data_IF_036842658553
#
_entry.id   IF_036842658553
#
_cell.length_a   1.000
_cell.length_b   1.000
_cell.length_c   1.000
_cell.angle_alpha   90.00
_cell.angle_beta   90.00
_cell.angle_gamma   90.00
#
_symmetry.space_group_name_H-M   'P 1'
#
loop_
_entity.id
_entity.type
_entity.pdbx_description
1 polymer ?
#
# COMPACT_ATOMS: atom_id res chain seq x y z
N UNK A 1 23.09 -6.47 -2.46
CA UNK A 1 21.89 -6.62 -1.89
C UNK A 1 21.65 -4.87 -1.17
N UNK A 2 20.73 -4.97 -1.26
CA UNK A 2 19.25 -3.28 -0.08
C UNK A 2 20.09 -3.33 1.32
N UNK A 3 20.08 -4.74 1.69
CA UNK A 3 20.27 -5.46 2.91
C UNK A 3 21.57 -4.50 3.61
N UNK A 4 22.97 -4.62 2.61
CA UNK A 4 23.92 -3.95 3.15
C UNK A 4 24.00 -2.49 2.62
N UNK A 5 23.45 -1.95 2.59
CA UNK A 5 23.17 -0.53 2.77
C UNK A 5 22.50 0.32 3.68
N UNK A 6 23.24 1.39 4.63
CA UNK A 6 22.50 2.14 5.39
C UNK A 6 21.34 2.85 5.38
N UNK A 7 20.58 2.69 4.09
CA UNK A 7 19.09 3.33 3.30
C UNK A 7 18.51 2.51 3.88
N UNK A 8 17.12 3.14 3.86
CA UNK A 8 15.54 2.86 3.78
C UNK A 8 14.60 2.61 2.69
N UNK A 9 14.76 4.14 1.95
CA UNK A 9 14.79 4.17 0.90
C UNK A 9 15.58 4.98 0.04
N UNK A 10 14.89 4.25 -1.49
CA UNK A 10 15.73 5.13 -2.81
C UNK A 10 14.94 5.41 -3.73
N UNK A 11 14.64 6.40 -4.53
CA UNK A 11 13.01 6.46 -5.05
C UNK A 11 14.04 6.62 -6.71
N UNK A 12 13.47 6.91 -7.58
CA UNK A 12 13.85 7.50 -9.15
C UNK A 12 14.52 6.62 -9.99
N UNK A 13 15.06 7.31 -10.74
CA UNK A 13 16.15 6.83 -11.50
C UNK A 13 17.58 6.19 -11.18
N UNK A 14 17.90 6.42 -9.98
CA UNK A 14 18.98 5.95 -8.99
C UNK A 14 18.10 5.04 -8.62
N UNK A 15 17.12 4.81 -7.69
CA UNK A 15 16.90 3.29 -7.46
C UNK A 15 17.17 2.07 -8.28
N UNK A 16 16.78 2.49 -9.63
CA UNK A 16 16.39 1.72 -10.37
C UNK A 16 17.94 1.17 -11.03
N UNK A 17 18.55 2.25 -11.28
CA UNK A 17 20.53 1.98 -11.09
C UNK A 17 20.82 1.00 -10.59
N UNK A 18 20.46 1.33 -8.81
CA UNK A 18 20.73 0.50 -8.31
C UNK A 18 20.23 -0.84 -7.84
N UNK A 19 19.06 -1.24 -8.44
CA UNK A 19 18.46 -2.51 -8.82
C UNK A 19 19.35 -3.50 -9.89
N UNK A 20 19.79 -2.32 -11.27
CA UNK A 20 20.08 -3.16 -11.86
C UNK A 20 21.63 -3.66 -11.59
N UNK A 21 22.67 -2.70 -10.89
CA UNK A 21 23.43 -2.86 -10.39
C UNK A 21 23.79 -4.46 -9.26
N UNK A 22 22.39 -4.64 -9.02
CA UNK A 22 22.45 -6.25 -7.88
C UNK A 22 22.00 -6.87 -9.03
N UNK A 23 21.93 -7.25 -10.20
CA UNK A 23 21.49 -7.77 -11.06
C UNK A 23 19.75 -8.51 -11.34
N UNK A 24 18.98 -7.55 -11.18
CA UNK A 24 17.47 -7.16 -11.63
C UNK A 24 17.23 -6.64 -13.08
N UNK A 25 17.11 -7.56 -13.72
CA UNK A 25 16.71 -7.42 -15.03
C UNK A 25 15.59 -6.86 -15.20
N UNK A 26 15.69 -5.43 -16.55
CA UNK A 26 14.85 -4.60 -16.68
C UNK A 26 13.41 -5.81 -17.52
N UNK A 27 12.42 -5.58 -16.42
CA UNK A 27 11.00 -5.83 -16.95
C UNK A 27 10.48 -4.63 -17.40
N UNK A 28 8.89 -4.96 -18.72
CA UNK A 28 8.14 -4.09 -18.78
C UNK A 28 6.91 -4.67 -17.97
N UNK A 29 6.15 -4.03 -17.10
CA UNK A 29 4.95 -4.38 -16.41
C UNK A 29 3.77 -3.89 -17.15
N UNK A 30 3.79 -3.53 -18.12
CA UNK A 30 2.33 -3.59 -19.21
C UNK A 30 2.25 -4.16 -19.54
N UNK A 31 0.86 -4.70 -19.44
CA UNK A 31 -0.15 -5.97 -20.42
C UNK A 31 -1.01 -4.69 -21.35
N UNK A 32 -1.20 -5.68 -22.42
CA UNK A 32 -2.13 -4.77 -23.79
C UNK A 32 -3.36 -4.37 -22.97
N UNK A 33 -3.84 -4.70 -22.29
CA UNK A 33 -5.22 -3.96 -21.60
C UNK A 33 -4.86 -2.46 -20.62
N UNK A 34 -3.77 -2.86 -20.15
CA UNK A 34 -2.77 -1.42 -19.67
C UNK A 34 -2.43 -0.36 -20.57
N UNK A 35 -2.17 -0.48 -21.94
CA UNK A 35 -1.87 -0.11 -22.62
C UNK A 35 -2.75 0.77 -23.65
N UNK A 36 -4.05 -0.24 -23.67
CA UNK A 36 -5.46 0.21 -24.39
C UNK A 36 -5.54 1.00 -23.57
N UNK A 37 -5.87 0.83 -22.06
CA UNK A 37 -6.44 2.27 -21.08
C UNK A 37 -5.83 2.89 -21.19
N UNK A 38 -4.64 3.24 -21.12
CA UNK A 38 -3.43 4.35 -21.03
C UNK A 38 -3.77 5.14 -22.66
N UNK A 39 -3.80 4.61 -24.05
CA UNK A 39 -4.45 5.11 -25.36
C UNK A 39 -5.91 5.96 -25.09
N UNK A 40 -6.86 5.12 -24.61
CA UNK A 40 -8.00 5.33 -24.33
C UNK A 40 -8.08 6.74 -23.14
N UNK A 41 -7.27 6.71 -22.30
CA UNK A 41 -7.14 7.85 -21.34
C UNK A 41 -6.59 9.23 -22.36
N UNK A 42 -5.41 8.79 -22.62
CA UNK A 42 -4.79 10.34 -23.95
C UNK A 42 -5.31 10.55 -24.47
N UNK A 43 -6.67 9.84 -25.28
CA UNK A 43 -7.40 10.44 -26.47
C UNK A 43 -8.45 11.46 -25.51
N UNK A 44 -9.05 10.49 -24.45
CA UNK A 44 -9.77 11.54 -23.66
C UNK A 44 -9.20 13.02 -22.84
N UNK A 45 -7.76 12.84 -22.71
CA UNK A 45 -7.22 14.37 -22.92
C UNK A 45 -7.02 14.86 -23.73
N UNK A 46 -6.70 14.66 -24.86
CA UNK A 46 -6.34 15.09 -26.19
C UNK A 46 -7.81 15.83 -26.70
N UNK A 47 -9.06 15.32 -26.52
CA UNK A 47 -10.93 15.91 -26.22
C UNK A 47 -11.05 16.73 -25.18
N UNK A 48 -9.92 17.42 -24.56
CA UNK A 48 -10.29 17.99 -23.16
C UNK A 48 -11.42 17.71 -22.37
N UNK A 49 -11.87 16.31 -22.43
CA UNK A 49 -13.03 15.31 -21.77
C UNK A 49 -12.11 14.64 -20.25
N UNK A 50 -10.56 15.16 -20.24
CA UNK A 50 -9.89 14.49 -18.80
C UNK A 50 -9.10 15.74 -18.97
N UNK A 51 -8.72 15.85 -17.49
CA UNK A 51 -7.68 16.88 -17.39
C UNK A 51 -6.35 16.02 -17.85
N UNK A 52 -5.19 16.72 -17.69
CA UNK A 52 -3.57 16.24 -18.15
C UNK A 52 -3.11 15.35 -16.84
N UNK A 53 -4.05 16.09 -15.55
CA UNK A 53 -3.52 15.56 -14.03
C UNK A 53 -4.80 15.69 -13.25
N UNK A 54 -5.04 14.50 -12.60
CA UNK A 54 -5.86 14.51 -11.72
C UNK A 54 -6.03 15.50 -10.54
N UNK A 55 -7.09 16.46 -10.45
CA UNK A 55 -7.48 17.77 -9.53
C UNK A 55 -7.45 17.60 -8.03
N UNK A 56 -8.06 16.57 -8.23
CA UNK A 56 -8.82 15.51 -6.94
C UNK A 56 -8.41 14.05 -6.94
N UNK A 57 -7.69 13.87 -5.53
CA UNK A 57 -7.61 12.28 -5.51
C UNK A 57 -8.68 11.18 -5.29
N UNK A 58 -9.81 12.07 -5.38
CA UNK A 58 -11.28 11.19 -5.17
C UNK A 58 -11.99 10.88 -6.57
N UNK A 59 -11.35 11.13 -7.75
CA UNK A 59 -11.82 11.36 -9.63
C UNK A 59 -11.08 10.32 -9.95
N UNK A 60 -10.63 9.71 -9.39
CA UNK A 60 -9.57 8.63 -10.08
C UNK A 60 -9.71 7.26 -9.28
N UNK A 61 -10.05 6.10 -10.45
CA UNK A 61 -10.48 4.84 -9.86
C UNK A 61 -8.62 4.32 -9.23
N UNK A 62 -9.18 4.10 -8.10
CA UNK A 62 -7.82 3.74 -6.98
C UNK A 62 -7.72 2.11 -7.35
N UNK A 63 -7.01 1.88 -8.02
CA UNK A 63 -6.74 0.45 -8.55
C UNK A 63 -5.44 0.17 -8.48
N UNK A 64 -4.57 -0.77 -7.74
CA UNK A 64 -3.15 -1.37 -8.01
C UNK A 64 -2.03 -1.86 -6.38
N UNK A 65 -2.78 -1.59 -5.73
CA UNK A 65 -1.96 -1.49 -4.19
C UNK A 65 -2.13 -2.90 -3.53
N UNK A 66 -1.61 -3.52 -3.80
CA UNK A 66 -1.47 -5.03 -3.21
C UNK A 66 -0.79 -4.73 -1.50
N UNK A 67 -0.95 -5.72 -0.37
CA UNK A 67 -0.60 -5.59 0.80
C UNK A 67 -0.14 -7.28 1.20
N UNK A 68 0.68 -7.36 2.37
CA UNK A 68 0.64 -8.86 3.17
C UNK A 68 1.40 -8.61 4.27
N UNK A 69 0.94 -9.14 4.97
CA UNK A 69 0.80 -9.32 6.35
C UNK A 69 1.56 -10.27 6.97
N UNK A 70 2.91 -11.18 7.44
CA UNK A 70 2.66 -12.07 7.73
C UNK A 70 3.44 -12.41 9.38
N UNK A 71 3.51 -13.68 10.37
CA UNK A 71 3.84 -14.31 11.43
C UNK A 71 4.72 -15.42 10.96
N UNK A 72 6.08 -15.47 11.18
CA UNK A 72 6.94 -16.68 11.06
C UNK A 72 6.52 -17.43 12.28
N UNK A 73 7.30 -18.81 12.15
CA UNK A 73 7.16 -19.59 13.48
C UNK A 73 8.27 -19.54 14.88
N UNK A 74 9.11 -18.80 14.37
CA UNK A 74 9.71 -17.91 15.74
C UNK A 74 9.20 -16.59 16.25
N UNK A 75 8.03 -16.37 15.50
CA UNK A 75 7.24 -15.04 16.21
C UNK A 75 7.79 -13.80 15.43
N UNK A 76 8.21 -13.92 14.91
CA UNK A 76 8.66 -12.64 13.81
C UNK A 76 7.73 -11.60 12.59
N UNK A 77 7.83 -10.51 12.91
CA UNK A 77 6.52 -10.21 11.73
C UNK A 77 7.23 -9.59 10.57
N UNK A 78 6.73 -9.63 9.61
CA UNK A 78 6.31 -8.80 8.28
C UNK A 78 5.58 -8.17 7.40
N UNK A 79 5.84 -7.43 6.73
CA UNK A 79 4.50 -6.49 6.08
C UNK A 79 5.46 -6.38 4.94
N UNK A 80 4.79 -6.10 3.62
CA UNK A 80 5.04 -5.78 2.33
C UNK A 80 4.01 -4.90 1.46
N UNK A 81 4.23 -4.38 1.08
CA UNK A 81 3.67 -3.45 -0.04
C UNK A 81 3.99 -2.92 -1.31
N UNK A 82 3.03 -3.09 -1.96
CA UNK A 82 3.82 -2.50 -3.54
C UNK A 82 2.21 -2.14 -4.53
N UNK A 83 3.09 -1.51 -5.43
CA UNK A 83 1.81 -0.52 -6.00
C UNK A 83 1.87 -0.12 -7.34
N UNK A 84 0.98 0.44 -8.57
CA UNK A 84 1.44 1.04 -9.76
C UNK A 84 0.73 2.60 -9.26
N UNK A 85 0.64 2.86 -8.07
CA UNK A 85 -0.05 4.52 -7.58
C UNK A 85 -0.96 4.82 -8.54
N UNK A 86 -1.47 5.75 -8.78
CA UNK A 86 -3.09 6.32 -8.92
C UNK A 86 -2.95 6.93 -10.45
N UNK A 87 -3.62 6.54 -11.79
CA UNK A 87 -3.23 7.08 -12.36
C UNK A 87 -3.76 8.62 -12.88
N UNK A 88 -3.43 9.30 -13.51
CA UNK A 88 -3.15 10.79 -14.15
C UNK A 88 -2.61 11.64 -12.76
N UNK A 89 -1.79 11.13 -12.04
CA UNK A 89 -0.83 12.03 -11.19
C UNK A 89 0.11 13.12 -11.70
N UNK A 90 0.94 13.49 -11.25
CA UNK A 90 1.73 14.62 -11.48
C UNK A 90 2.75 13.02 -11.54
N UNK A 91 3.77 13.65 -12.05
CA UNK A 91 4.84 12.59 -12.74
C UNK A 91 6.08 13.37 -11.31
N UNK A 92 6.19 11.99 -10.55
CA UNK A 92 7.26 12.23 -9.34
C UNK A 92 6.10 12.23 -7.81
N UNK A 93 4.82 12.28 -8.39
CA UNK A 93 4.06 11.48 -6.76
C UNK A 93 4.38 10.16 -6.52
N UNK A 94 4.43 10.52 -5.12
CA UNK A 94 4.71 9.19 -3.73
C UNK A 94 3.50 9.23 -3.51
N UNK A 95 2.74 8.01 -3.15
CA UNK A 95 1.62 7.40 -2.23
C UNK A 95 2.12 6.75 -0.82
N UNK A 96 1.63 6.37 -0.42
CA UNK A 96 1.74 5.43 1.20
C UNK A 96 2.55 4.56 0.83
N UNK A 97 2.06 3.44 0.19
CA UNK A 97 2.76 2.00 0.25
C UNK A 97 4.14 2.15 0.28
N UNK A 98 5.41 2.96 -0.01
CA UNK A 98 6.77 3.02 0.02
C UNK A 98 6.65 3.69 1.06
N UNK A 99 6.01 4.09 2.02
CA UNK A 99 6.48 5.19 3.26
C UNK A 99 5.96 4.51 4.58
N UNK A 100 7.24 3.81 4.99
CA UNK A 100 6.84 3.28 6.58
C UNK A 100 6.30 3.96 7.76
N UNK A 101 5.67 3.58 8.46
CA UNK A 101 4.21 4.04 8.83
C UNK A 101 3.29 4.55 8.28
N UNK A 102 2.94 5.12 7.11
CA UNK A 102 1.81 5.23 6.59
C UNK A 102 1.62 3.72 5.74
N UNK A 103 1.97 3.85 4.53
CA UNK A 103 1.79 2.45 3.94
C UNK A 103 1.47 1.02 4.51
N UNK A 104 2.77 0.60 4.97
CA UNK A 104 3.10 -0.67 6.22
C UNK A 104 4.24 -0.07 7.14
N UNK A 105 4.21 -0.86 8.07
CA UNK A 105 4.56 -0.94 9.21
C UNK A 105 4.84 -2.41 9.95
N UNK A 106 6.06 -2.88 10.04
CA UNK A 106 6.27 -4.11 11.26
C UNK A 106 6.92 -3.75 12.22
N UNK A 107 6.95 -4.32 13.30
CA UNK A 107 7.81 -4.55 14.93
C UNK A 107 7.66 -5.41 15.25
N UNK A 108 8.19 -5.30 16.76
CA UNK A 108 8.31 -6.71 17.68
C UNK A 108 6.48 -7.49 17.83
N UNK A 109 5.27 -6.32 18.01
CA UNK A 109 4.12 -7.05 18.49
C UNK A 109 3.00 -7.43 17.00
N UNK A 110 3.48 -7.09 15.82
CA UNK A 110 2.46 -6.56 14.65
C UNK A 110 3.52 -6.52 13.40
N UNK A 111 2.47 -6.97 12.04
CA UNK A 111 2.84 -6.31 11.15
C UNK A 111 1.27 -5.99 10.09
N UNK A 112 1.43 -4.66 9.83
CA UNK A 112 0.07 -3.89 9.25
C UNK A 112 0.48 -3.40 7.75
N UNK A 113 -0.49 -3.63 7.10
CA UNK A 113 -0.66 -2.80 5.47
C UNK A 113 -1.63 -2.31 5.48
N UNK A 114 -1.77 -1.53 4.59
CA UNK A 114 -3.14 -0.30 4.21
C UNK A 114 -3.23 -0.18 2.57
N UNK A 115 -3.87 -0.32 2.38
CA UNK A 115 -4.48 0.52 0.92
C UNK A 115 -5.65 1.57 0.88
N UNK A 116 -5.77 2.09 -0.49
CA UNK A 116 -6.61 3.37 -0.77
C UNK A 116 -6.58 4.71 -0.71
N UNK A 117 -6.86 5.74 -0.67
CA UNK A 117 -6.19 7.04 -1.11
C UNK A 117 -4.91 7.07 -0.27
N UNK A 118 -3.56 7.03 -0.94
CA UNK A 118 -2.65 7.40 -0.55
C UNK A 118 -2.44 8.62 0.36
N UNK A 119 -2.54 10.03 -0.23
CA UNK A 119 -2.53 11.26 1.11
C UNK A 119 -3.19 10.84 1.82
N UNK A 120 -4.71 10.47 2.18
CA UNK A 120 -5.46 10.91 3.29
C UNK A 120 -4.69 9.59 4.18
N UNK A 121 -4.22 8.15 3.68
CA UNK A 121 -3.41 7.32 4.80
C UNK A 121 -2.72 8.24 4.98
N UNK A 122 -1.27 8.66 4.34
CA UNK A 122 0.20 9.50 4.89
C UNK A 122 -0.39 10.41 5.72
N UNK A 123 -1.32 11.33 5.97
CA UNK A 123 -1.57 12.30 6.67
C UNK A 123 -1.73 11.83 8.13
N UNK A 124 -2.05 10.32 8.34
CA UNK A 124 -2.83 9.36 9.37
C UNK A 124 -1.57 8.71 9.83
N UNK A 125 -0.70 8.95 9.00
CA UNK A 125 0.19 7.89 9.38
C UNK A 125 -0.06 6.26 9.85
N UNK A 126 -0.90 5.54 8.66
CA UNK A 126 -2.25 4.78 9.13
C UNK A 126 -1.44 3.41 9.76
N UNK A 127 -0.72 2.77 9.08
CA UNK A 127 -0.23 1.83 9.65
C UNK A 127 0.64 1.35 10.68
N UNK A 128 1.25 3.02 10.79
CA UNK A 128 1.83 3.09 12.63
C UNK A 128 1.01 3.16 13.85
N UNK A 129 -0.53 4.01 13.45
CA UNK A 129 -1.45 4.16 13.99
C UNK A 129 -2.19 2.67 14.93
N UNK A 130 -2.58 2.11 13.21
CA UNK A 130 -3.07 0.75 13.26
C UNK A 130 -2.12 0.13 14.86
N UNK A 131 -0.89 -0.31 14.36
CA UNK A 131 0.21 -0.81 15.13
C UNK A 131 0.29 -0.97 16.30
N UNK A 132 0.13 0.67 16.84
CA UNK A 132 0.65 1.52 18.17
C UNK A 132 -0.80 1.09 18.67
N UNK A 133 -1.85 0.53 18.18
CA UNK A 133 -2.93 0.03 18.95
C UNK A 133 -3.02 -1.23 19.77
N UNK A 134 -2.22 -2.40 18.72
CA UNK A 134 -1.77 -3.62 18.68
C UNK A 134 -0.99 -4.07 20.15
N UNK A 135 0.31 -2.86 19.64
CA UNK A 135 1.13 -2.68 20.69
C UNK A 135 0.58 -2.19 22.00
N UNK A 136 -0.60 -1.58 21.96
CA UNK A 136 -0.97 -1.33 23.44
C UNK A 136 -1.93 -2.07 24.03
N UNK A 137 -1.82 -3.46 23.95
CA UNK A 137 -2.95 -4.44 23.96
C UNK A 137 -4.34 -4.62 23.18
N UNK A 138 -4.41 -3.85 22.10
CA UNK A 138 -6.04 -4.23 21.37
C UNK A 138 -5.54 -5.40 20.55
N UNK A 139 -6.76 -6.16 20.17
CA UNK A 139 -6.88 -6.98 18.98
C UNK A 139 -6.74 -6.31 17.71
N UNK A 140 -6.13 -7.38 16.66
CA UNK A 140 -5.44 -6.47 15.41
C UNK A 140 -7.35 -5.87 14.61
N UNK A 141 -8.13 -6.90 15.28
CA UNK A 141 -9.53 -6.20 14.54
C UNK A 141 -10.26 -5.00 14.99
N UNK A 142 -9.78 -4.70 16.42
CA UNK A 142 -10.44 -3.37 16.99
C UNK A 142 -9.45 -2.21 16.44
N UNK A 143 -8.31 -2.56 16.25
CA UNK A 143 -7.03 -1.27 15.65
C UNK A 143 -8.03 -1.19 14.61
N UNK A 144 -8.20 -2.55 13.65
CA UNK A 144 -8.20 -2.01 11.93
C UNK A 144 -9.63 -1.38 12.26
N UNK A 145 -10.38 -1.65 12.72
CA UNK A 145 -11.92 -0.54 13.16
C UNK A 145 -11.17 0.28 13.20
N UNK A 146 -10.68 0.88 14.27
CA UNK A 146 -10.13 2.11 14.95
C UNK A 146 -9.75 2.35 13.84
N UNK A 147 -8.71 2.57 13.12
CA UNK A 147 -8.25 2.69 11.69
C UNK A 147 -9.05 3.12 10.84
N UNK A 148 -9.76 2.79 10.82
CA UNK A 148 -11.08 2.87 9.50
C UNK A 148 -11.72 4.19 9.99
N UNK A 149 -12.04 4.57 11.39
CA UNK A 149 -13.07 4.93 11.95
C UNK A 149 -12.42 6.64 12.00
N UNK A 150 -11.12 6.66 11.12
CA UNK A 150 -10.40 7.86 11.23
C UNK A 150 -10.46 8.40 10.30
N UNK A 151 -11.30 8.17 8.77
CA UNK A 151 -11.52 8.70 7.24
C UNK A 151 -13.26 8.70 7.10
N UNK A 152 -13.59 10.04 6.46
CA UNK A 152 -14.83 10.06 6.00
C UNK A 152 -15.67 8.70 5.62
N UNK A 153 -16.54 8.73 5.51
CA UNK A 153 -16.93 7.00 4.69
C UNK A 153 -17.19 6.86 3.48
N UNK A 154 -16.77 8.06 2.18
CA UNK A 154 -16.22 8.36 1.12
C UNK A 154 -14.66 8.55 0.97
N UNK A 155 -14.17 8.19 1.45
CA UNK A 155 -12.20 8.15 1.41
C UNK A 155 -12.63 6.56 1.63
N UNK A 156 -12.38 5.64 0.51
CA UNK A 156 -11.79 4.43 0.42
C UNK A 156 -10.55 4.14 1.34
N UNK A 157 -10.47 2.99 1.97
CA UNK A 157 -9.64 2.75 2.51
C UNK A 157 -9.52 0.79 3.14
N UNK A 158 -8.49 0.61 3.02
CA UNK A 158 -8.38 -1.15 3.74
C UNK A 158 -6.96 -1.06 4.56
N UNK A 159 -7.54 -2.23 5.19
CA UNK A 159 -6.71 -2.75 6.31
C UNK A 159 -5.97 -4.28 6.90
N UNK A 160 -5.43 -4.12 6.44
CA UNK A 160 -4.61 -5.68 7.21
C UNK A 160 -3.72 -5.51 8.07
N UNK A 161 -4.05 -6.29 9.51
CA UNK A 161 -2.81 -6.71 10.56
C UNK A 161 -2.92 -8.01 10.73
N UNK A 162 -1.66 -8.40 11.37
CA UNK A 162 -1.43 -9.82 12.22
C UNK A 162 -0.64 -9.42 12.97
N UNK A 163 -0.96 -10.13 14.38
CA UNK A 163 0.11 -9.98 15.30
C UNK A 163 0.22 -11.88 16.54
N UNK A 164 0.01 -11.58 17.64
CA UNK A 164 0.40 -12.86 18.66
C UNK A 164 -0.49 -13.44 18.67
N UNK A 165 -1.75 -12.43 18.67
CA UNK A 165 -3.23 -13.13 18.92
C UNK A 165 -4.13 -13.05 17.77
N UNK A 166 -3.93 -13.27 16.62
CA UNK A 166 -4.56 -13.35 15.22
C UNK A 166 -4.47 -12.53 14.18
N UNK A 167 -5.17 -12.12 13.61
CA UNK A 167 -5.18 -11.01 12.44
C UNK A 167 -6.74 -10.38 12.58
N UNK A 168 -6.80 -9.12 11.66
CA UNK A 168 -7.61 -8.22 11.21
C UNK A 168 -7.79 -7.57 10.39
N UNK A 169 -8.57 -6.99 9.70
CA UNK A 169 -8.90 -6.94 8.51
C UNK A 169 -10.27 -6.13 8.45
N UNK A 170 -10.55 -4.96 8.01
CA UNK A 170 -11.42 -4.13 7.58
C UNK A 170 -11.36 -3.00 6.68
N UNK A 171 -12.34 -3.59 5.67
CA UNK A 171 -12.52 -2.21 4.97
C UNK A 171 -13.69 -0.99 5.04
N UNK A 172 -13.65 -0.49 4.28
CA UNK A 172 -15.03 0.58 4.24
C UNK A 172 -15.58 0.98 2.92
N UNK A 173 -15.20 0.50 2.08
CA UNK A 173 -15.70 0.07 0.73
C UNK A 173 -15.38 -1.16 -0.04
N UNK A 174 -16.04 -1.66 -1.04
CA UNK A 174 -15.95 -3.11 -2.47
C UNK A 174 -14.25 -3.00 -2.77
N UNK A 175 -13.73 -2.01 -2.01
CA UNK A 175 -12.33 -1.95 -3.01
C UNK A 175 -11.24 -2.93 -2.10
N UNK A 176 -11.06 -2.92 -1.18
CA UNK A 176 -9.88 -4.07 -0.65
C UNK A 176 -10.57 -5.16 -0.49
N UNK A 177 -9.99 -6.22 -1.13
CA UNK A 177 -10.36 -7.91 -1.16
C UNK A 177 -8.88 -8.12 0.22
N UNK A 178 -9.19 -9.19 0.46
CA UNK A 178 -8.15 -10.00 1.28
C UNK A 178 -8.60 -10.95 2.00
N UNK A 179 -7.59 -12.28 2.46
CA UNK A 179 -7.49 -13.42 2.13
C UNK A 179 -6.26 -13.85 3.14
N UNK A 180 -7.16 -14.17 4.36
CA UNK A 180 -5.81 -15.00 5.01
C UNK A 180 -6.24 -16.09 5.13
N UNK A 181 -5.06 -16.84 5.99
CA UNK A 181 -4.96 -18.55 6.23
C UNK A 181 -4.76 -18.35 7.81
N UNK A 182 -4.98 -19.59 8.18
CA UNK A 182 -4.72 -20.05 9.78
C UNK A 182 -3.48 -20.43 9.67
N UNK A 183 -1.97 -20.58 11.10
CA UNK A 183 -1.10 -20.96 11.23
C UNK A 183 -1.64 -22.72 10.23
N UNK A 184 -0.47 -22.98 9.47
CA UNK A 184 -0.81 -24.20 9.21
C UNK A 184 0.28 -25.12 10.08
N UNK A 185 -0.20 -25.84 11.20
CA UNK A 185 0.28 -26.87 11.24
C UNK A 185 1.23 -28.26 10.54
N UNK A 186 2.63 -27.89 11.03
CA UNK A 186 3.42 -28.86 10.19
C UNK A 186 4.11 -29.41 11.24
#
# INVERSE_FOLDING_TARGET
DVFATPHVLLVGDDATAFARSKGHAVFDPATPESRRRLQESLAKIREGKLPRYARKWKAVDLHGTVGAVARDRRGRFAAGSSTGGTAFMLPGRVGDSPIVGAGLYAGPKAAVTVTGIGEEIMKRVLSKVVYDRIAEGRTPQAAANRGLSLFPEDVSIGIIAVSAGGWGEASNQDMAFFASSPRRTF
#
